data_IF_327626771268
#
_entry.id   IF_327626771268
#
_cell.length_a   1.000
_cell.length_b   1.000
_cell.length_c   1.000
_cell.angle_alpha   90.00
_cell.angle_beta   90.00
_cell.angle_gamma   90.00
#
_symmetry.space_group_name_H-M   'P 1'
#
loop_
_entity.id
_entity.type
_entity.pdbx_description
1 polymer ?
#
# COMPACT_ATOMS: atom_id res chain seq x y z
N UNK A 1 -21.03 -16.74 9.41
CA UNK A 1 -20.32 -15.79 10.27
C UNK A 1 -19.90 -15.05 9.58
N UNK A 2 -20.63 -14.06 8.28
CA UNK A 2 -20.17 -13.44 6.88
C UNK A 2 -19.36 -12.54 7.99
N UNK A 3 -18.06 -12.22 7.56
CA UNK A 3 -17.04 -10.89 7.87
C UNK A 3 -17.44 -9.97 7.08
N UNK A 4 -18.59 -8.65 7.87
CA UNK A 4 -18.42 -7.40 6.89
C UNK A 4 -16.82 -6.84 6.75
N UNK A 5 -16.27 -7.19 5.46
CA UNK A 5 -15.60 -6.28 4.82
C UNK A 5 -16.12 -5.10 4.87
N UNK A 6 -15.71 -3.71 5.19
CA UNK A 6 -15.74 -2.14 4.68
C UNK A 6 -14.93 -1.86 3.81
N UNK A 7 -15.00 -1.85 2.45
CA UNK A 7 -14.23 -1.15 1.77
C UNK A 7 -13.76 0.43 1.76
N UNK A 8 -12.85 0.56 3.09
CA UNK A 8 -12.59 1.95 2.73
C UNK A 8 -11.29 2.10 2.28
N UNK A 9 -11.89 3.44 1.13
CA UNK A 9 -10.91 3.57 0.02
C UNK A 9 -10.08 5.01 0.92
N UNK A 10 -9.19 5.16 1.18
CA UNK A 10 -8.15 6.03 1.86
C UNK A 10 -7.59 6.73 0.10
N UNK A 11 -7.96 7.94 -0.04
CA UNK A 11 -7.43 9.01 -1.40
C UNK A 11 -6.21 10.03 -0.70
N UNK A 12 -4.91 9.65 -0.73
CA UNK A 12 -3.94 10.48 0.26
C UNK A 12 -2.84 11.70 -0.83
N UNK A 13 -3.57 12.69 -0.32
CA UNK A 13 -2.29 13.75 -1.45
C UNK A 13 -0.81 13.80 -1.25
N UNK A 14 -0.65 13.66 0.18
CA UNK A 14 0.88 13.64 0.95
C UNK A 14 1.61 12.31 0.98
N UNK A 15 2.30 11.99 1.13
CA UNK A 15 3.02 10.75 1.31
C UNK A 15 3.12 10.41 2.62
N UNK A 16 2.53 9.10 3.28
CA UNK A 16 2.35 8.57 4.44
C UNK A 16 3.98 8.93 4.95
N UNK A 17 4.18 9.44 6.14
CA UNK A 17 5.52 9.30 6.91
C UNK A 17 5.48 8.39 7.83
N UNK A 18 6.38 7.37 7.94
CA UNK A 18 7.21 6.31 9.21
C UNK A 18 7.19 7.24 10.13
N UNK A 19 6.56 7.32 11.82
CA UNK A 19 7.14 8.01 12.89
C UNK A 19 8.14 7.10 13.34
N UNK A 20 8.82 5.88 12.72
CA UNK A 20 10.04 5.27 13.32
C UNK A 20 11.22 5.66 12.84
N UNK A 21 11.31 5.83 11.10
CA UNK A 21 12.42 6.36 10.35
C UNK A 21 12.44 7.21 10.03
N UNK A 22 11.07 7.75 10.38
CA UNK A 22 10.64 9.77 9.99
C UNK A 22 11.13 9.94 7.93
N UNK A 23 11.05 8.91 7.73
CA UNK A 23 10.88 9.07 5.94
C UNK A 23 9.65 8.07 5.55
N UNK A 24 9.43 8.13 4.26
CA UNK A 24 8.37 7.38 3.53
C UNK A 24 8.08 6.01 3.68
N UNK A 25 6.77 5.96 4.26
CA UNK A 25 6.82 4.56 4.52
C UNK A 25 6.82 3.33 3.30
N UNK A 26 7.59 2.48 3.81
CA UNK A 26 7.60 1.16 2.65
C UNK A 26 7.08 0.11 3.24
N UNK A 27 6.47 -0.63 2.52
CA UNK A 27 5.25 -1.88 2.85
C UNK A 27 4.76 -1.24 3.90
N UNK A 28 3.70 -0.62 3.68
CA UNK A 28 3.00 -0.23 4.54
C UNK A 28 1.61 -1.21 5.85
N UNK A 29 2.47 -0.90 6.91
CA UNK A 29 1.45 -1.80 7.83
C UNK A 29 0.53 -1.03 9.11
N UNK A 30 -0.29 -1.08 9.19
CA UNK A 30 -1.47 -0.40 10.02
C UNK A 30 -1.96 -0.89 11.00
N UNK A 31 -1.61 -0.34 12.30
CA UNK A 31 -1.99 -0.46 13.47
C UNK A 31 -3.72 -0.64 13.67
N UNK A 32 -4.28 -0.95 14.72
CA UNK A 32 -5.87 -0.98 15.04
C UNK A 32 -6.37 0.68 15.37
N UNK A 33 -5.59 1.62 15.75
CA UNK A 33 -5.77 3.16 15.85
C UNK A 33 -5.19 3.78 14.13
N UNK A 34 -4.99 2.92 13.61
CA UNK A 34 -4.98 3.62 12.28
C UNK A 34 -3.63 4.37 11.94
N UNK A 35 -2.23 4.38 13.09
CA UNK A 35 -1.31 4.79 12.43
C UNK A 35 -0.43 3.46 11.35
N UNK A 36 0.17 4.33 10.95
CA UNK A 36 1.20 3.99 9.90
C UNK A 36 2.04 3.97 10.18
N UNK A 37 3.09 2.32 9.51
CA UNK A 37 4.32 2.28 9.34
C UNK A 37 4.79 1.64 8.64
N UNK A 38 6.31 1.50 8.60
CA UNK A 38 6.85 0.89 7.18
C UNK A 38 6.99 -0.80 8.17
N UNK A 39 6.48 -2.29 7.42
CA UNK A 39 6.65 -3.51 8.17
C UNK A 39 8.09 -3.56 9.21
N UNK A 40 9.35 -3.10 8.48
CA UNK A 40 10.42 -3.77 8.90
C UNK A 40 11.04 -2.50 10.18
N UNK A 41 9.87 -1.43 10.36
CA UNK A 41 9.83 -0.30 11.46
C UNK A 41 9.31 -1.15 12.54
N UNK A 42 8.27 -1.35 12.34
CA UNK A 42 7.19 -1.64 13.13
C UNK A 42 7.66 -3.16 14.05
N UNK A 43 7.59 -4.01 12.96
CA UNK A 43 8.43 -5.41 13.10
C UNK A 43 10.05 -5.58 13.86
N UNK A 44 10.57 -4.61 14.08
CA UNK A 44 11.67 -4.07 15.35
C UNK A 44 11.33 -3.51 16.44
N UNK A 45 10.61 -2.45 16.03
CA UNK A 45 9.86 -1.87 17.49
C UNK A 45 9.46 -3.18 18.19
N UNK A 46 8.42 -4.00 17.76
CA UNK A 46 7.04 -4.91 18.75
C UNK A 46 8.37 -6.27 19.03
N UNK A 47 9.46 -6.19 19.17
CA UNK A 47 10.80 -7.20 19.35
C UNK A 47 11.02 -6.81 21.45
N UNK A 48 10.44 -5.16 21.32
CA UNK A 48 10.97 -5.06 22.80
C UNK A 48 10.01 -4.40 23.29
N UNK A 49 8.84 -3.52 22.55
CA UNK A 49 7.63 -3.14 23.14
C UNK A 49 6.49 -3.19 22.24
N UNK A 50 5.53 -3.69 23.04
CA UNK A 50 3.86 -3.98 22.72
C UNK A 50 2.94 -2.34 22.71
N UNK A 51 3.63 -1.35 21.93
CA UNK A 51 2.90 -0.57 21.99
C UNK A 51 2.59 0.25 20.91
N UNK A 52 2.11 1.32 20.10
CA UNK A 52 2.19 2.22 19.16
C UNK A 52 3.01 3.08 19.54
N UNK A 53 3.88 2.76 18.26
CA UNK A 53 5.09 4.32 18.68
C UNK A 53 4.55 5.60 18.06
N UNK A 54 3.20 5.57 17.99
CA UNK A 54 2.75 7.06 17.82
C UNK A 54 1.77 7.48 19.05
N UNK A 55 1.36 6.70 19.96
CA UNK A 55 0.06 6.98 20.56
C UNK A 55 -0.20 5.71 22.00
N UNK A 56 0.94 5.25 21.53
CA UNK A 56 0.67 3.94 23.17
C UNK A 56 -0.18 3.22 23.30
N UNK A 57 -1.23 3.56 22.31
CA UNK A 57 -2.26 2.09 22.51
C UNK A 57 -1.57 0.50 22.40
N UNK A 58 -1.91 -0.58 23.66
CA UNK A 58 -1.57 -1.25 23.60
C UNK A 58 -1.60 -2.75 22.32
N UNK A 59 -0.69 -3.36 21.49
CA UNK A 59 -0.55 -3.84 20.34
C UNK A 59 -0.81 -5.56 21.16
N UNK A 60 -1.51 -6.06 20.79
CA UNK A 60 -1.95 -7.39 21.63
C UNK A 60 -2.22 -8.64 20.40
N UNK A 61 -2.10 -9.63 20.33
CA UNK A 61 -2.71 -10.70 19.07
C UNK A 61 -4.17 -10.64 18.78
N UNK A 62 -4.95 -10.15 19.58
CA UNK A 62 -6.68 -9.66 19.46
C UNK A 62 -6.68 -8.39 18.93
N UNK A 63 -5.47 -7.67 18.88
CA UNK A 63 -5.48 -6.16 17.65
C UNK A 63 -4.24 -6.25 17.47
N UNK A 64 -3.89 -6.72 16.50
CA UNK A 64 -2.36 -6.87 15.52
C UNK A 64 -2.28 -6.38 14.91
N UNK A 65 -1.12 -5.51 14.25
CA UNK A 65 -1.01 -4.90 13.48
C UNK A 65 -1.27 -6.01 11.81
N UNK A 66 -1.71 -4.94 10.86
CA UNK A 66 -1.73 -5.23 9.55
C UNK A 66 -1.24 -5.02 8.24
N UNK A 67 -0.81 -5.57 7.13
CA UNK A 67 -0.31 -5.02 5.87
C UNK A 67 -1.37 -4.27 5.27
N UNK A 68 -1.24 -2.95 4.45
CA UNK A 68 -2.28 -2.46 3.82
C UNK A 68 -2.04 -3.29 2.33
N UNK A 69 -3.09 -3.56 1.68
CA UNK A 69 -3.45 -4.02 0.82
C UNK A 69 -3.41 -3.11 -0.65
N UNK A 70 -2.32 -3.04 -1.20
CA UNK A 70 -2.06 -2.20 -2.40
C UNK A 70 -1.12 -1.05 -1.90
N UNK A 71 -0.40 -0.71 -0.71
CA UNK A 71 0.64 -0.09 -0.72
C UNK A 71 1.33 -0.28 -1.80
N UNK A 72 2.20 0.38 -2.20
CA UNK A 72 3.59 0.42 -3.00
C UNK A 72 4.52 0.08 -2.09
N UNK A 73 4.57 -1.80 -2.29
CA UNK A 73 6.14 -2.52 -1.73
C UNK A 73 7.14 -1.59 -2.71
N UNK A 74 7.75 -1.64 -2.56
CA UNK A 74 9.34 -1.06 -3.88
C UNK A 74 9.32 -2.55 -4.60
N UNK A 75 8.49 -3.72 -4.36
CA UNK A 75 8.24 -4.32 -5.27
C UNK A 75 6.98 -4.45 -5.94
N UNK A 76 7.35 -3.20 -6.89
CA UNK A 76 6.62 -2.87 -7.98
C UNK A 76 7.17 -4.78 -8.77
N UNK A 77 6.25 -5.33 -9.30
CA UNK A 77 7.31 -6.18 -10.43
C UNK A 77 7.45 -5.38 -11.34
N UNK A 78 8.93 -5.16 -11.02
CA UNK A 78 10.23 -5.00 -12.42
C UNK A 78 9.77 -5.48 -13.56
N UNK A 79 8.35 -5.16 -14.11
CA UNK A 79 7.94 -6.16 -15.54
C UNK A 79 9.14 -5.29 -16.20
N UNK A 80 9.70 -5.92 -17.13
CA UNK A 80 11.15 -6.09 -17.56
C UNK A 80 10.48 -4.80 -18.45
N UNK A 81 12.04 -3.31 -18.98
CA UNK A 81 11.62 -2.65 -19.74
C UNK A 81 10.61 -3.07 -20.94
N UNK A 82 11.49 -4.23 -21.42
CA UNK A 82 9.77 -4.77 -23.00
C UNK A 82 8.89 -4.73 -22.68
N UNK A 83 8.39 -5.42 -21.45
CA UNK A 83 7.18 -5.20 -20.64
C UNK A 83 6.07 -4.29 -20.49
N UNK A 84 6.84 -3.29 -20.13
CA UNK A 84 5.73 -2.06 -19.80
C UNK A 84 6.23 -1.33 -21.31
N UNK A 85 6.94 -1.29 -22.28
CA UNK A 85 6.93 -0.59 -23.54
C UNK A 85 5.66 -1.41 -24.46
N UNK A 86 5.63 -3.14 -24.25
CA UNK A 86 4.72 -3.87 -25.48
C UNK A 86 3.19 -2.98 -24.50
N UNK A 87 2.82 -3.29 -22.90
CA UNK A 87 1.81 -2.73 -22.79
C UNK A 87 1.40 -1.03 -22.60
N UNK A 88 2.79 0.09 -22.80
CA UNK A 88 2.30 0.90 -23.78
C UNK A 88 1.83 0.88 -25.06
N UNK A 89 2.35 0.09 -26.37
CA UNK A 89 2.40 0.30 -27.46
C UNK A 89 0.86 -0.23 -27.20
N UNK A 90 0.69 -1.60 -26.79
CA UNK A 90 -0.54 -1.91 -26.97
C UNK A 90 -2.08 -1.20 -26.92
N UNK A 91 -1.44 -0.56 -25.50
CA UNK A 91 -2.71 0.43 -25.22
C UNK A 91 -3.07 1.50 -26.07
N UNK A 92 -1.79 2.11 -26.83
CA UNK A 92 -1.87 3.39 -27.96
C UNK A 92 -2.86 2.49 -29.31
N UNK A 93 -2.59 1.36 -29.45
CA UNK A 93 -3.29 0.71 -30.51
C UNK A 93 -4.61 0.44 -30.47
N UNK A 94 -4.76 0.11 -29.35
CA UNK A 94 -6.47 -0.37 -28.69
C UNK A 94 -7.26 1.12 -29.04
N UNK A 95 -6.87 2.01 -28.34
CA UNK A 95 -7.65 3.59 -28.84
C UNK A 95 -7.32 4.12 -29.77
N UNK A 96 -6.19 3.69 -30.79
CA UNK A 96 -6.68 3.79 -32.17
C UNK A 96 -7.92 3.45 -32.68
N UNK A 97 -8.13 2.22 -32.62
CA UNK A 97 -8.90 1.00 -33.08
C UNK A 97 -9.97 2.06 -32.67
N UNK A 98 -10.27 2.09 -31.35
CA UNK A 98 -11.40 2.64 -30.86
C UNK A 98 -11.95 4.01 -31.47
N UNK A 99 -10.70 4.70 -31.58
CA UNK A 99 -11.35 5.69 -32.20
C UNK A 99 -11.72 5.54 -33.87
N UNK A 100 -11.28 4.88 -34.90
CA UNK A 100 -11.14 4.48 -36.19
C UNK A 100 -13.04 4.09 -35.81
N UNK A 101 -13.00 3.66 -35.32
CA UNK A 101 -14.27 2.56 -34.81
C UNK A 101 -15.65 3.45 -34.74
N UNK A 102 -15.42 4.50 -33.87
CA UNK A 102 -16.12 5.69 -33.45
C UNK A 102 -16.39 6.37 -34.65
N UNK A 103 -15.48 6.72 -35.80
CA UNK A 103 -15.38 7.28 -36.53
C UNK A 103 -15.64 7.44 -37.70
N UNK A 104 -16.11 6.48 -37.71
CA UNK A 104 -17.01 5.67 -39.25
C UNK A 104 -18.45 5.11 -39.05
#
# INVERSE_FOLDING_TARGET
MAQTVQNVTLSLTLPITCHICLGKVRQPVICINNHVFCSICIDLWLKNNSQCPACRVPITPENPCKEIIGGTSESEPMLSHTVRKHLRKTRLELLHKEYEVNNN
#
